data_IF_804109526334
#
_entry.id   IF_804109526334
#
_cell.length_a   1.000
_cell.length_b   1.000
_cell.length_c   1.000
_cell.angle_alpha   90.00
_cell.angle_beta   90.00
_cell.angle_gamma   90.00
#
_symmetry.space_group_name_H-M   'P 1'
#
loop_
_entity.id
_entity.type
_entity.pdbx_description
1 polymer ?
#
# COMPACT_ATOMS: atom_id res chain seq x y z
N UNK A 1 -27.53 -31.36 29.68
CA UNK A 1 -26.11 -30.76 28.26
C UNK A 1 -24.97 -30.75 29.55
N UNK A 2 -24.28 -31.62 30.03
CA UNK A 2 -23.07 -31.81 30.94
C UNK A 2 -22.39 -32.26 30.31
N UNK A 3 -20.85 -31.09 29.99
CA UNK A 3 -19.86 -31.66 29.54
C UNK A 3 -19.07 -30.67 28.92
N UNK A 4 -19.01 -29.59 29.19
CA UNK A 4 -17.74 -28.59 28.56
C UNK A 4 -16.99 -28.55 29.79
N UNK A 5 -15.64 -30.01 29.34
CA UNK A 5 -15.31 -29.99 30.51
C UNK A 5 -14.15 -29.04 30.99
N UNK A 6 -14.30 -28.68 31.88
CA UNK A 6 -13.63 -27.58 32.85
C UNK A 6 -12.22 -27.54 32.25
N UNK A 7 -11.02 -28.39 31.67
CA UNK A 7 -10.07 -27.76 31.33
C UNK A 7 -9.58 -27.23 30.00
N UNK A 8 -11.02 -26.88 29.31
CA UNK A 8 -11.05 -26.04 28.23
C UNK A 8 -11.16 -24.30 28.76
N UNK A 9 -11.58 -24.21 29.99
CA UNK A 9 -11.23 -22.80 30.62
C UNK A 9 -10.59 -21.90 30.74
N UNK A 10 -9.19 -22.35 30.97
CA UNK A 10 -8.32 -21.65 31.07
C UNK A 10 -7.61 -21.34 29.77
N UNK A 11 -8.40 -21.97 28.68
CA UNK A 11 -7.27 -21.56 27.48
C UNK A 11 -8.30 -20.07 26.78
N UNK A 12 -9.70 -19.53 27.38
CA UNK A 12 -10.52 -18.48 26.84
C UNK A 12 -9.89 -17.21 27.81
N UNK A 13 -9.13 -16.46 27.42
CA UNK A 13 -8.47 -15.20 27.78
C UNK A 13 -9.84 -14.27 27.44
N UNK A 14 -10.48 -13.59 28.44
CA UNK A 14 -11.77 -12.82 28.39
C UNK A 14 -10.99 -10.82 27.64
N UNK A 15 -11.84 -11.14 26.58
CA UNK A 15 -11.23 -9.41 26.13
C UNK A 15 -11.36 -8.15 27.43
N UNK A 16 -9.70 -7.76 27.38
CA UNK A 16 -9.86 -6.99 28.48
C UNK A 16 -10.27 -5.26 27.97
N UNK A 17 -11.01 -5.20 27.00
CA UNK A 17 -10.78 -3.94 26.20
C UNK A 17 -12.54 -3.77 26.13
N UNK A 18 -12.46 -2.65 26.57
CA UNK A 18 -14.11 -1.80 26.32
C UNK A 18 -14.61 -1.48 24.71
N UNK A 19 -15.93 -1.59 24.69
CA UNK A 19 -16.63 -1.23 23.67
C UNK A 19 -17.55 -0.32 23.34
N UNK A 20 -17.27 0.82 22.91
CA UNK A 20 -17.98 1.80 22.68
C UNK A 20 -18.96 2.29 21.25
N UNK A 21 -20.39 2.16 21.36
CA UNK A 21 -21.19 2.55 20.21
C UNK A 21 -20.61 3.95 19.77
N UNK A 22 -20.15 3.91 18.31
CA UNK A 22 -19.82 5.32 17.70
C UNK A 22 -20.49 5.48 16.66
N UNK A 23 -21.24 6.85 16.35
CA UNK A 23 -21.97 7.48 14.92
C UNK A 23 -23.28 6.88 14.96
N UNK A 24 -23.92 7.41 14.01
CA UNK A 24 -25.55 6.86 13.58
C UNK A 24 -25.09 5.70 13.43
N UNK A 25 -24.56 5.16 12.92
CA UNK A 25 -24.73 3.63 12.41
C UNK A 25 -24.68 2.82 13.62
N UNK A 26 -23.85 3.08 14.83
CA UNK A 26 -23.66 2.35 16.33
C UNK A 26 -22.76 1.45 16.40
N UNK A 27 -21.61 0.96 15.62
CA UNK A 27 -20.83 0.13 15.44
C UNK A 27 -20.27 0.81 16.76
N UNK A 28 -19.96 -0.98 17.15
CA UNK A 28 -18.77 -0.57 18.17
C UNK A 28 -17.90 -0.74 18.00
N UNK A 29 -16.64 -0.06 18.65
CA UNK A 29 -15.18 0.03 18.40
C UNK A 29 -14.20 0.24 19.57
N UNK A 30 -13.17 -0.71 19.89
CA UNK A 30 -12.30 -0.74 20.91
C UNK A 30 -11.93 1.06 21.52
N UNK A 31 -11.62 0.54 22.50
CA UNK A 31 -10.97 1.75 23.70
C UNK A 31 -9.63 2.03 23.04
N UNK A 32 -9.09 1.20 22.36
CA UNK A 32 -7.76 1.40 21.36
C UNK A 32 -7.61 2.20 20.54
N UNK A 33 -8.78 2.49 19.68
CA UNK A 33 -9.26 3.15 18.29
C UNK A 33 -10.27 4.21 18.69
N UNK A 34 -10.38 4.87 19.25
CA UNK A 34 -11.24 6.47 19.74
C UNK A 34 -11.18 7.41 18.84
N UNK A 35 -10.16 7.48 17.80
CA UNK A 35 -10.36 8.39 16.84
C UNK A 35 -11.05 7.78 15.69
N UNK A 36 -10.90 6.45 15.17
CA UNK A 36 -11.40 5.64 14.25
C UNK A 36 -12.96 5.94 14.75
N UNK A 37 -13.32 5.56 15.96
CA UNK A 37 -14.86 5.66 16.61
C UNK A 37 -15.22 7.01 15.97
N UNK A 38 -14.84 7.85 16.13
CA UNK A 38 -15.08 9.37 15.71
C UNK A 38 -15.37 9.44 14.51
N UNK A 39 -14.85 8.99 12.91
CA UNK A 39 -15.14 8.91 12.47
C UNK A 39 -15.76 7.89 11.51
N UNK A 40 -16.41 6.51 12.33
CA UNK A 40 -16.78 5.41 11.89
C UNK A 40 -18.27 5.10 10.71
N UNK A 41 -18.97 6.60 10.53
CA UNK A 41 -19.81 6.27 9.82
C UNK A 41 -18.95 6.49 8.49
N UNK A 42 -18.13 6.92 8.31
CA UNK A 42 -17.14 7.20 7.03
C UNK A 42 -16.15 6.22 6.61
N UNK A 43 -16.07 5.35 7.22
CA UNK A 43 -15.57 3.42 6.74
C UNK A 43 -16.47 2.83 6.60
N UNK A 44 -16.19 2.19 5.47
CA UNK A 44 -16.60 1.15 5.12
C UNK A 44 -15.99 -0.23 6.30
N UNK A 45 -17.37 -0.94 6.93
CA UNK A 45 -16.64 -2.11 7.92
C UNK A 45 -16.83 -3.12 7.57
N UNK A 46 -16.31 -4.15 6.92
CA UNK A 46 -16.94 -5.70 6.50
C UNK A 46 -16.74 -6.73 7.73
N UNK A 47 -16.99 -6.75 8.68
CA UNK A 47 -17.50 -8.02 9.25
C UNK A 47 -17.51 -9.20 9.49
N UNK A 48 -18.07 -9.53 7.71
CA UNK A 48 -17.86 -10.95 7.70
C UNK A 48 -16.64 -11.58 7.26
N UNK A 49 -15.45 -10.78 6.97
CA UNK A 49 -14.43 -11.49 6.76
C UNK A 49 -13.74 -12.36 7.61
N UNK A 50 -13.26 -13.80 7.10
CA UNK A 50 -12.47 -14.81 7.78
C UNK A 50 -11.13 -15.09 6.69
N UNK A 51 -10.54 -15.67 7.40
CA UNK A 51 -9.32 -16.65 6.72
C UNK A 51 -9.12 -17.99 7.47
N UNK A 52 -8.88 -18.54 6.13
CA UNK A 52 -8.81 -20.34 6.69
C UNK A 52 -7.45 -20.76 7.36
N UNK A 53 -6.56 -20.11 6.87
CA UNK A 53 -5.08 -20.01 7.44
C UNK A 53 -4.79 -19.69 8.71
N UNK A 54 -4.26 -20.29 9.63
CA UNK A 54 -3.96 -19.88 10.79
C UNK A 54 -2.59 -19.23 11.06
N UNK A 55 -1.77 -19.27 9.60
CA UNK A 55 -0.10 -19.12 9.75
C UNK A 55 -0.05 -17.56 9.39
N UNK A 56 0.41 -17.17 9.49
CA UNK A 56 0.90 -15.59 9.05
C UNK A 56 0.59 -15.29 7.70
N UNK A 57 1.90 -16.30 6.88
CA UNK A 57 2.41 -16.26 5.53
C UNK A 57 1.51 -16.55 4.60
N UNK A 58 0.73 -17.85 4.87
CA UNK A 58 -0.59 -17.89 3.95
C UNK A 58 -1.91 -16.80 4.30
N UNK A 59 -2.20 -16.82 5.65
CA UNK A 59 -2.94 -15.98 6.04
C UNK A 59 -2.78 -14.12 5.26
N UNK A 60 -1.47 -13.91 4.90
CA UNK A 60 -1.43 -12.65 4.09
C UNK A 60 -1.85 -13.02 2.29
N UNK A 61 -0.93 -13.80 1.96
CA UNK A 61 -1.71 -14.51 0.81
C UNK A 61 -3.42 -14.89 0.65
N UNK A 62 -3.81 -15.60 1.03
CA UNK A 62 -5.52 -15.14 1.25
C UNK A 62 -5.90 -13.86 1.29
N UNK A 63 -5.84 -13.14 2.23
CA UNK A 63 -6.34 -11.84 2.13
C UNK A 63 -5.80 -10.92 1.29
N UNK A 64 -4.47 -10.91 0.86
CA UNK A 64 -4.10 -10.13 -0.15
C UNK A 64 -5.07 -10.35 -1.40
N UNK A 65 -5.55 -11.76 -1.91
CA UNK A 65 -5.87 -12.56 -3.01
C UNK A 65 -7.02 -12.99 -3.10
N UNK A 66 -7.67 -13.08 -2.11
CA UNK A 66 -8.60 -14.09 -2.10
C UNK A 66 -8.75 -15.70 -2.27
N UNK A 67 -7.44 -15.88 -2.34
CA UNK A 67 -6.48 -17.39 -2.96
C UNK A 67 -5.68 -18.25 -2.14
N UNK A 68 -6.05 -18.83 -1.61
CA UNK A 68 -4.90 -20.07 -0.81
C UNK A 68 -4.26 -20.35 -1.86
N UNK A 69 -4.40 -21.09 -2.98
CA UNK A 69 -3.61 -21.76 -4.18
C UNK A 69 -2.12 -21.13 -4.08
N UNK A 70 -1.10 -21.78 -4.65
CA UNK A 70 -0.18 -20.91 -5.12
C UNK A 70 0.39 -21.64 -6.34
N UNK A 71 -1.19 -22.45 -7.57
CA UNK A 71 -0.28 -22.71 -8.33
C UNK A 71 -0.45 -21.71 -9.40
N UNK A 72 -1.41 -20.77 -9.14
CA UNK A 72 -1.50 -19.22 -10.02
C UNK A 72 -0.79 -17.94 -9.11
N UNK A 73 -0.56 -17.01 -9.75
CA UNK A 73 0.16 -16.13 -9.35
C UNK A 73 -1.55 -14.97 -9.00
N UNK A 74 -2.07 -14.91 -8.40
CA UNK A 74 -3.36 -14.19 -8.09
C UNK A 74 -3.62 -12.32 -7.98
N UNK A 75 -3.92 -12.14 -8.59
CA UNK A 75 -3.63 -10.58 -8.31
C UNK A 75 -4.30 -10.09 -7.03
N UNK A 76 -3.79 -9.16 -6.64
CA UNK A 76 -3.72 -8.52 -5.30
C UNK A 76 -5.16 -7.85 -5.59
N UNK A 77 -5.74 -7.54 -3.94
CA UNK A 77 -6.98 -6.56 -4.40
C UNK A 77 -6.72 -5.17 -4.74
N UNK A 78 -5.87 -4.66 -4.68
CA UNK A 78 -5.30 -3.69 -4.82
C UNK A 78 -5.24 -3.08 -6.93
N UNK A 79 -4.91 -4.37 -7.36
CA UNK A 79 -4.38 -5.03 -8.65
C UNK A 79 -5.94 -4.85 -9.45
N UNK A 80 -6.75 -5.77 -8.46
CA UNK A 80 -8.13 -5.93 -8.91
C UNK A 80 -8.83 -4.37 -9.18
N UNK A 81 -9.02 -3.40 -8.42
CA UNK A 81 -9.29 -2.32 -8.26
C UNK A 81 -8.83 -1.53 -9.41
N UNK A 82 -7.68 -1.32 -9.53
CA UNK A 82 -6.51 -1.13 -10.67
C UNK A 82 -7.14 -1.38 -12.04
N UNK A 83 -7.45 -2.22 -12.17
CA UNK A 83 -7.60 -3.03 -13.35
C UNK A 83 -9.30 -2.52 -13.77
N UNK A 84 -10.13 -2.62 -12.28
CA UNK A 84 -11.54 -2.51 -13.00
C UNK A 84 -11.52 -1.04 -13.64
N UNK A 85 -11.32 -0.01 -12.29
CA UNK A 85 -11.26 1.59 -12.69
C UNK A 85 -10.14 2.59 -12.93
N UNK A 86 -9.00 1.87 -13.32
CA UNK A 86 -7.76 2.06 -13.73
C UNK A 86 -7.53 3.44 -13.04
N UNK A 87 -6.71 4.62 -13.34
CA UNK A 87 -6.29 5.86 -12.97
C UNK A 87 -6.71 6.82 -13.16
N UNK A 88 -6.81 7.75 -12.30
CA UNK A 88 -7.61 9.30 -12.52
C UNK A 88 -6.09 10.34 -12.99
N UNK A 89 -5.30 9.72 -12.63
CA UNK A 89 -3.87 10.36 -12.62
C UNK A 89 -3.06 9.42 -13.61
N UNK A 90 -2.27 10.44 -14.64
CA UNK A 90 -1.45 9.87 -16.18
C UNK A 90 0.30 10.03 -14.75
N UNK A 91 0.33 10.69 -13.99
CA UNK A 91 1.86 11.09 -13.49
C UNK A 91 1.97 10.38 -12.90
N UNK A 92 1.19 9.44 -11.74
CA UNK A 92 1.52 8.83 -10.43
C UNK A 92 0.12 6.88 -11.01
N UNK A 93 0.80 6.35 -10.29
CA UNK A 93 0.24 4.87 -10.21
C UNK A 93 -0.78 4.94 -9.98
N UNK A 94 -1.86 4.09 -10.31
CA UNK A 94 -3.00 4.17 -9.90
C UNK A 94 -3.36 3.33 -8.55
N UNK A 95 -2.02 2.16 -8.54
CA UNK A 95 -1.91 1.41 -6.93
C UNK A 95 -0.53 1.40 -6.01
N UNK A 96 -0.38 1.94 -5.22
CA UNK A 96 0.70 2.56 -4.48
C UNK A 96 0.81 1.28 -2.98
N UNK A 97 1.85 0.73 -2.24
CA UNK A 97 2.37 0.10 -1.59
C UNK A 97 3.23 1.14 -0.77
N UNK A 98 2.84 1.78 0.66
CA UNK A 98 3.72 2.37 1.37
C UNK A 98 4.33 1.52 2.21
N UNK A 99 5.56 1.55 2.50
CA UNK A 99 6.09 0.97 3.78
C UNK A 99 6.20 -0.42 3.25
N UNK A 100 7.01 -1.58 3.53
CA UNK A 100 7.26 -2.81 3.53
C UNK A 100 6.55 -4.03 3.62
N UNK A 101 6.04 -4.83 2.23
CA UNK A 101 4.72 -5.92 2.66
C UNK A 101 5.87 -6.76 3.29
N UNK A 102 4.48 -7.68 4.12
CA UNK A 102 5.21 -8.92 4.65
C UNK A 102 4.84 -10.40 3.21
N UNK A 103 4.35 -10.03 2.71
CA UNK A 103 4.38 -10.97 1.41
C UNK A 103 4.61 -9.74 -0.32
N UNK A 104 5.03 -10.89 -1.10
CA UNK A 104 5.20 -10.02 -2.72
C UNK A 104 3.56 -10.20 -3.08
N UNK A 105 2.82 -11.00 -2.61
CA UNK A 105 1.44 -11.48 -3.25
C UNK A 105 0.60 -10.06 -2.68
N UNK A 106 1.16 -9.22 -1.48
CA UNK A 106 0.09 -7.96 -1.43
C UNK A 106 0.36 -7.02 -2.43
N UNK A 107 2.06 -7.14 -3.31
CA UNK A 107 2.17 -6.01 -4.52
C UNK A 107 1.36 -7.10 -6.03
N UNK A 108 1.06 -7.82 -6.00
CA UNK A 108 1.26 -8.95 -7.23
C UNK A 108 0.07 -8.09 -8.25
N UNK A 109 0.25 -8.05 -9.46
CA UNK A 109 -0.80 -8.29 -10.34
C UNK A 109 -1.15 -9.33 -10.73
N UNK A 110 -0.86 -10.37 -10.29
CA UNK A 110 -0.82 -11.81 -10.71
C UNK A 110 -1.13 -12.50 -12.16
N UNK A 111 -1.93 -12.28 -12.88
CA UNK A 111 -2.17 -12.96 -14.57
C UNK A 111 -2.87 -11.97 -14.97
N UNK A 112 -2.79 -10.55 -14.46
CA UNK A 112 -3.37 -9.27 -14.76
C UNK A 112 -1.77 -8.56 -15.54
N UNK A 113 -0.83 -8.89 -14.63
CA UNK A 113 0.50 -8.75 -14.87
C UNK A 113 0.89 -7.37 -14.37
N UNK A 114 2.22 -6.86 -14.85
CA UNK A 114 2.57 -5.98 -13.78
C UNK A 114 2.15 -4.83 -14.29
N UNK A 115 1.18 -3.98 -15.12
CA UNK A 115 0.53 -2.89 -15.76
C UNK A 115 -0.58 -2.30 -14.27
N UNK A 116 -1.09 -3.27 -13.80
CA UNK A 116 -1.96 -3.05 -12.65
C UNK A 116 -1.13 -3.68 -10.65
N UNK A 117 -0.06 -4.02 -11.23
CA UNK A 117 0.90 -4.39 -9.90
C UNK A 117 0.84 -3.22 -8.90
N UNK A 118 1.42 -3.58 -7.50
CA UNK A 118 1.48 -2.12 -6.61
C UNK A 118 3.36 -1.35 -6.73
N UNK A 119 2.75 -0.30 -7.29
CA UNK A 119 4.64 0.56 -7.00
C UNK A 119 4.78 0.79 -5.63
N UNK A 120 5.70 -0.07 -4.92
CA UNK A 120 6.57 0.29 -3.95
C UNK A 120 7.15 2.01 -3.39
N UNK A 121 6.41 2.21 -2.28
CA UNK A 121 7.03 3.44 -1.74
C UNK A 121 7.51 3.53 -0.52
N UNK A 122 8.43 4.18 0.04
CA UNK A 122 8.70 4.66 1.59
C UNK A 122 8.97 5.98 1.82
N UNK A 123 8.39 6.26 3.11
CA UNK A 123 8.43 7.25 3.40
C UNK A 123 9.60 8.01 4.34
N UNK A 124 10.39 8.92 3.49
CA UNK A 124 11.42 9.54 3.38
C UNK A 124 11.90 10.39 2.81
N UNK A 125 13.10 10.66 2.69
CA UNK A 125 13.90 11.47 1.89
C UNK A 125 14.13 11.30 0.50
N UNK A 126 14.19 9.77 0.22
CA UNK A 126 14.07 9.08 -0.89
C UNK A 126 12.83 7.97 -0.78
N UNK A 127 11.75 8.20 -1.40
CA UNK A 127 10.46 7.71 -1.97
C UNK A 127 10.72 6.40 -2.15
N UNK A 128 11.22 6.43 -3.15
CA UNK A 128 11.64 5.55 -4.50
C UNK A 128 12.96 5.11 -4.79
N UNK A 129 13.86 3.99 -4.56
CA UNK A 129 15.08 3.94 -4.81
C UNK A 129 15.36 4.30 -6.57
N UNK A 130 16.46 5.05 -6.65
CA UNK A 130 17.02 5.74 -7.69
C UNK A 130 16.05 5.85 -8.59
N UNK A 131 15.02 6.75 -8.12
CA UNK A 131 13.92 8.04 -8.79
C UNK A 131 14.74 9.19 -9.41
N UNK A 132 15.47 9.78 -8.51
CA UNK A 132 16.32 10.82 -8.77
C UNK A 132 17.62 10.26 -9.68
N UNK A 133 17.84 11.33 -10.61
CA UNK A 133 19.14 10.73 -11.56
C UNK A 133 20.38 11.31 -10.16
N UNK A 134 21.28 10.55 -10.92
CA UNK A 134 22.56 10.88 -10.65
C UNK A 134 23.22 12.41 -10.40
N UNK A 135 23.02 12.97 -9.70
CA UNK A 135 23.55 14.19 -9.04
C UNK A 135 25.08 14.91 -10.54
N UNK A 136 25.47 13.93 -11.16
CA UNK A 136 26.45 13.90 -11.94
C UNK A 136 25.71 14.07 -13.49
N UNK A 137 24.87 14.10 -13.65
CA UNK A 137 23.58 13.86 -15.12
C UNK A 137 22.90 15.36 -14.75
N UNK A 138 23.42 16.30 -16.06
CA UNK A 138 22.24 17.56 -15.95
C UNK A 138 20.87 16.95 -16.39
N UNK A 139 19.83 17.79 -16.50
CA UNK A 139 18.74 17.51 -16.69
C UNK A 139 18.46 17.60 -18.18
N UNK A 140 18.99 18.77 -18.94
CA UNK A 140 19.44 18.39 -20.38
C UNK A 140 19.79 16.82 -21.25
N UNK A 141 20.97 16.35 -20.17
CA UNK A 141 21.47 15.04 -20.58
C UNK A 141 20.05 13.89 -20.50
N UNK A 142 19.43 13.87 -19.05
CA UNK A 142 18.62 13.28 -19.10
C UNK A 142 17.30 13.42 -19.94
N UNK A 143 17.00 14.33 -20.40
CA UNK A 143 15.64 14.81 -21.50
C UNK A 143 16.40 14.03 -22.73
N UNK A 144 17.48 14.01 -23.02
CA UNK A 144 18.21 13.66 -24.19
C UNK A 144 18.23 11.85 -23.94
N UNK A 145 18.69 11.41 -23.08
CA UNK A 145 18.52 9.83 -22.85
C UNK A 145 16.99 9.53 -22.97
N UNK A 146 16.60 10.35 -22.34
CA UNK A 146 14.28 9.64 -22.30
C UNK A 146 13.91 9.75 -23.79
N UNK A 147 14.23 10.89 -24.44
CA UNK A 147 13.90 10.85 -25.75
C UNK A 147 14.55 9.53 -26.81
N UNK A 148 15.71 9.79 -26.78
CA UNK A 148 16.14 8.12 -27.81
C UNK A 148 16.05 7.36 -26.83
N UNK A 149 15.79 6.80 -25.86
CA UNK A 149 15.14 5.42 -25.35
C UNK A 149 13.69 5.21 -25.56
N UNK A 150 12.93 6.42 -25.64
CA UNK A 150 11.37 6.43 -26.34
C UNK A 150 11.07 6.30 -27.69
N UNK A 151 12.50 6.49 -28.84
CA UNK A 151 12.59 6.29 -29.92
C UNK A 151 13.09 5.05 -30.43
N UNK A 152 14.24 4.58 -29.61
CA UNK A 152 14.75 3.01 -29.35
C UNK A 152 13.48 1.91 -29.08
N UNK A 153 12.20 2.15 -28.12
CA UNK A 153 11.37 1.70 -27.00
C UNK A 153 10.57 1.42 -28.91
N UNK A 154 9.79 2.63 -29.65
CA UNK A 154 8.92 2.80 -30.31
C UNK A 154 9.39 1.71 -31.38
N UNK A 155 10.68 2.16 -32.23
CA UNK A 155 11.28 0.97 -33.56
C UNK A 155 11.31 -0.09 -32.82
N UNK A 156 11.76 -0.65 -31.35
CA UNK A 156 11.05 -2.13 -31.11
C UNK A 156 9.95 -2.73 -30.64
N UNK A 157 9.15 -1.81 -30.92
CA UNK A 157 7.45 -1.92 -30.66
C UNK A 157 7.23 -2.18 -31.97
N UNK A 158 7.49 -1.54 -33.07
CA UNK A 158 6.97 -1.43 -34.48
C UNK A 158 7.36 -2.87 -35.21
N UNK A 159 8.58 -3.35 -34.65
CA UNK A 159 9.31 -4.98 -35.14
C UNK A 159 8.95 -6.05 -34.96
N UNK A 160 8.89 -5.68 -33.12
CA UNK A 160 8.60 -6.98 -32.85
C UNK A 160 6.84 -7.34 -32.11
N UNK A 161 6.09 -8.23 -32.16
CA UNK A 161 4.69 -8.54 -31.71
C UNK A 161 5.14 -8.79 -29.83
N UNK A 162 4.92 -7.83 -29.04
CA UNK A 162 5.03 -7.77 -27.76
C UNK A 162 4.39 -8.50 -26.76
N UNK A 163 5.47 -9.35 -25.55
CA UNK A 163 4.45 -9.63 -24.77
C UNK A 163 3.88 -8.80 -24.23
N UNK A 164 2.66 -8.90 -23.47
CA UNK A 164 1.75 -8.28 -22.56
C UNK A 164 2.82 -7.67 -21.10
N UNK A 165 3.97 -8.87 -20.71
CA UNK A 165 4.85 -8.20 -19.66
C UNK A 165 5.55 -7.31 -20.60
N UNK A 166 6.35 -7.20 -21.70
CA UNK A 166 7.45 -6.44 -22.32
C UNK A 166 6.73 -4.67 -22.18
N UNK A 167 5.79 -4.62 -23.10
CA UNK A 167 4.22 -3.89 -22.44
C UNK A 167 4.23 -3.30 -21.78
N UNK A 168 4.11 -3.78 -20.44
CA UNK A 168 4.01 -3.55 -19.03
C UNK A 168 4.92 -2.98 -18.54
N UNK A 169 6.37 -3.70 -18.92
CA UNK A 169 7.76 -2.95 -18.68
C UNK A 169 7.50 -1.59 -19.09
N UNK A 170 7.99 -1.37 -20.06
CA UNK A 170 7.66 0.19 -21.31
C UNK A 170 6.84 0.93 -20.07
N UNK A 171 5.59 0.53 -20.07
CA UNK A 171 4.67 2.00 -19.46
C UNK A 171 5.47 2.11 -18.00
N UNK A 172 5.96 0.87 -17.34
CA UNK A 172 5.86 0.98 -15.76
C UNK A 172 7.50 2.16 -15.60
N UNK A 173 8.72 2.07 -16.91
CA UNK A 173 9.61 3.03 -17.03
C UNK A 173 9.06 4.10 -17.50
N UNK A 174 8.18 4.66 -18.63
CA UNK A 174 6.82 6.06 -18.83
C UNK A 174 6.95 6.39 -17.49
N UNK A 175 5.75 5.80 -16.64
CA UNK A 175 5.60 5.99 -15.34
C UNK A 175 6.48 6.57 -14.13
N UNK A 176 7.66 6.08 -14.03
CA UNK A 176 9.08 6.43 -13.41
C UNK A 176 9.12 7.62 -13.82
N UNK A 177 9.92 8.40 -15.04
CA UNK A 177 10.32 9.30 -15.52
C UNK A 177 9.52 10.31 -14.93
N UNK A 178 7.94 10.12 -15.21
CA UNK A 178 7.21 11.14 -15.11
C UNK A 178 6.17 11.57 -13.29
N UNK A 179 6.98 10.67 -12.74
CA UNK A 179 7.14 10.34 -10.96
C UNK A 179 8.24 11.05 -10.63
N UNK A 180 9.07 11.31 -11.77
CA UNK A 180 10.63 11.70 -11.37
C UNK A 180 10.39 13.58 -10.77
N UNK A 181 9.58 14.11 -11.83
CA UNK A 181 8.46 15.48 -11.43
C UNK A 181 7.77 15.52 -10.27
N UNK A 182 6.98 14.69 -9.92
CA UNK A 182 5.81 14.61 -9.16
C UNK A 182 6.00 13.57 -7.27
N UNK A 183 6.95 12.94 -7.66
CA UNK A 183 7.02 12.74 -6.50
C UNK A 183 8.17 13.18 -5.28
N UNK A 184 8.93 14.10 -5.45
CA UNK A 184 9.47 15.10 -4.48
C UNK A 184 8.59 15.57 -3.54
N UNK A 185 7.42 16.04 -4.37
CA UNK A 185 6.44 17.19 -3.60
C UNK A 185 6.40 16.37 -2.80
N UNK A 186 5.85 15.31 -2.87
CA UNK A 186 5.23 13.57 -1.99
C UNK A 186 5.64 13.37 -0.90
N UNK A 187 7.20 13.67 -0.40
CA UNK A 187 7.65 13.27 0.30
C UNK A 187 7.72 14.81 1.58
N UNK A 188 8.20 15.81 0.77
CA UNK A 188 8.05 17.23 1.38
C UNK A 188 8.01 17.58 2.54
N UNK A 189 7.68 17.05 3.60
CA UNK A 189 6.75 17.34 4.67
C UNK A 189 7.61 18.68 5.48
N UNK A 190 8.91 18.93 5.36
CA UNK A 190 8.64 19.98 5.97
C UNK A 190 7.55 21.68 5.54
N UNK A 191 7.02 21.23 4.28
CA UNK A 191 6.11 22.36 4.03
C UNK A 191 5.06 22.21 4.49
N UNK A 192 4.23 21.54 5.86
CA UNK A 192 3.54 21.15 6.16
C UNK A 192 3.30 22.23 7.82
N UNK A 193 2.42 22.60 7.90
CA UNK A 193 2.07 23.20 9.08
C UNK A 193 2.24 22.32 10.11
N UNK A 194 2.92 23.27 11.69
CA UNK A 194 2.86 22.17 12.35
C UNK A 194 1.91 22.06 13.23
N UNK A 195 1.19 22.22 13.10
CA UNK A 195 -0.47 22.06 13.00
C UNK A 195 -1.13 20.48 12.80
N UNK A 196 -0.71 20.31 11.56
CA UNK A 196 -0.50 19.26 10.36
C UNK A 196 0.16 18.00 11.37
N UNK A 197 1.69 18.69 11.03
CA UNK A 197 2.44 17.71 11.57
C UNK A 197 2.32 16.82 12.98
N UNK A 198 1.87 17.41 14.17
CA UNK A 198 1.43 17.91 15.25
C UNK A 198 -0.02 16.50 15.23
N UNK A 199 -1.05 16.79 14.32
CA UNK A 199 -2.13 16.03 14.28
C UNK A 199 -1.77 14.37 13.71
N UNK A 200 -0.68 14.15 12.58
CA UNK A 200 -0.07 12.71 12.68
C UNK A 200 0.97 12.63 13.51
N UNK A 201 1.51 13.17 14.02
CA UNK A 201 2.66 12.71 15.73
C UNK A 201 3.80 12.51 14.46
N UNK A 202 4.25 13.77 13.48
CA UNK A 202 5.26 13.77 13.10
C UNK A 202 6.58 14.41 13.96
N UNK A 203 7.70 13.69 14.04
CA UNK A 203 8.54 14.49 15.23
C UNK A 203 8.48 13.35 16.59
N UNK A 204 7.58 12.36 16.53
CA UNK A 204 7.48 12.18 17.78
C UNK A 204 8.31 10.25 17.56
N UNK A 205 9.39 10.16 18.78
CA UNK A 205 9.80 8.90 18.58
C UNK A 205 9.28 7.73 18.04
N UNK A 206 7.50 7.50 18.30
CA UNK A 206 6.72 6.59 18.40
C UNK A 206 6.19 6.46 17.16
N UNK A 207 5.23 7.21 17.05
CA UNK A 207 4.73 7.77 15.74
C UNK A 207 5.04 8.09 14.18
N UNK A 208 6.80 8.99 14.09
CA UNK A 208 6.86 9.77 13.01
C UNK A 208 6.92 9.04 11.86
N UNK A 209 7.44 7.69 11.96
CA UNK A 209 7.51 7.23 11.28
C UNK A 209 6.20 6.95 10.07
N UNK A 210 5.22 6.00 11.27
CA UNK A 210 3.61 5.73 10.69
C UNK A 210 3.30 7.06 9.89
N UNK A 211 3.33 8.10 10.82
CA UNK A 211 2.50 9.23 10.49
C UNK A 211 2.93 9.99 9.37
N UNK A 212 4.37 9.94 8.93
CA UNK A 212 4.94 10.05 7.66
C UNK A 212 4.37 9.16 6.50
N UNK A 213 3.76 7.89 7.07
CA UNK A 213 3.45 7.05 5.92
C UNK A 213 2.16 7.59 5.48
N UNK A 214 1.06 8.07 6.66
CA UNK A 214 -0.31 8.37 6.65
C UNK A 214 -0.48 9.77 5.82
N UNK A 215 0.46 10.81 5.92
CA UNK A 215 0.91 11.72 5.30
C UNK A 215 0.60 11.74 3.61
N UNK A 216 1.92 10.40 3.73
CA UNK A 216 2.10 10.81 1.87
C UNK A 216 1.30 10.12 1.51
N UNK A 217 0.45 9.14 2.21
CA UNK A 217 -1.13 8.48 1.78
C UNK A 217 -2.15 9.45 1.67
N UNK A 218 -2.59 10.18 1.98
CA UNK A 218 -2.99 11.34 2.23
C UNK A 218 -2.81 12.47 0.85
N UNK A 219 -1.69 12.56 0.88
CA UNK A 219 -1.05 13.78 -0.41
C UNK A 219 -1.37 12.58 -1.60
N UNK A 220 -1.01 11.22 -1.87
CA UNK A 220 -1.43 10.38 -3.12
C UNK A 220 -2.65 10.24 -3.43
N UNK A 221 -3.77 10.60 -1.90
CA UNK A 221 -5.23 10.50 -2.16
C UNK A 221 -5.15 11.94 -3.30
N UNK A 222 -5.41 12.86 -2.69
CA UNK A 222 -5.64 14.29 -2.99
C UNK A 222 -4.88 14.30 -4.46
N UNK A 223 -3.99 13.94 -4.89
CA UNK A 223 -3.58 13.75 -6.34
C UNK A 223 -4.12 12.56 -7.41
N UNK A 224 -5.06 12.16 -6.52
CA UNK A 224 -6.18 11.00 -7.63
C UNK A 224 -5.37 9.73 -7.75
N UNK A 225 -4.34 9.02 -6.76
CA UNK A 225 -3.91 7.80 -6.63
C UNK A 225 -5.37 6.59 -6.21
N UNK A 226 -5.45 6.07 -6.87
CA UNK A 226 -6.87 5.35 -6.63
C UNK A 226 -6.90 4.27 -5.56
N UNK A 227 -5.55 3.62 -5.27
CA UNK A 227 -5.80 2.50 -4.36
C UNK A 227 -4.30 2.79 -3.33
N UNK A 228 -3.66 2.97 -2.08
CA UNK A 228 -2.95 2.80 -1.62
C UNK A 228 -2.94 1.83 -0.07
N UNK A 229 -2.16 1.15 -0.33
CA UNK A 229 -2.42 0.10 0.89
C UNK A 229 -0.92 0.46 1.72
N UNK A 230 -1.02 0.67 2.92
CA UNK A 230 0.01 0.75 4.24
C UNK A 230 0.51 -0.70 4.47
N UNK A 231 2.06 -0.67 4.65
CA UNK A 231 2.18 -1.73 5.27
C UNK A 231 3.36 -1.58 6.73
N UNK A 232 2.84 -1.16 7.50
CA UNK A 232 3.04 -0.42 8.40
C UNK A 232 4.33 -1.30 9.39
N UNK A 233 3.99 -2.75 9.32
CA UNK A 233 4.68 -3.88 10.29
C UNK A 233 5.68 -4.31 9.33
N UNK A 234 6.97 -3.34 9.71
CA UNK A 234 8.64 -3.94 8.78
C UNK A 234 9.22 -5.03 9.85
N UNK A 235 9.09 -6.08 9.50
CA UNK A 235 9.97 -7.63 10.29
C UNK A 235 9.24 -8.57 10.18
N UNK A 236 9.75 -10.11 10.87
CA UNK A 236 8.63 -11.02 10.89
C UNK A 236 7.49 -11.32 12.11
N UNK A 237 7.71 -10.23 13.25
CA UNK A 237 7.07 -10.53 13.87
C UNK A 237 5.97 -8.52 13.75
N UNK A 238 5.92 -8.16 13.48
CA UNK A 238 5.45 -6.77 12.87
C UNK A 238 5.02 -6.41 14.38
N UNK A 239 4.66 -5.24 14.43
CA UNK A 239 4.46 -3.78 15.80
C UNK A 239 3.11 -4.24 16.15
N UNK A 240 2.36 -5.27 15.04
CA UNK A 240 1.00 -5.46 15.51
C UNK A 240 0.67 -7.25 16.17
N UNK A 241 1.54 -7.31 15.82
CA UNK A 241 2.04 -9.23 16.84
C UNK A 241 2.14 -9.41 18.06
N UNK A 242 1.50 -10.03 18.60
CA UNK A 242 1.38 -10.18 20.10
C UNK A 242 2.05 -11.56 20.47
N UNK A 243 2.65 -12.15 19.71
CA UNK A 243 3.50 -13.33 20.25
C UNK A 243 4.45 -12.46 20.75
N UNK A 244 4.50 -12.62 22.63
CA UNK A 244 5.53 -12.57 23.39
C UNK A 244 5.38 -12.80 24.94
#
# INVERSE_FOLDING_TARGET
VTGVQTCALPILIPCRRTFTRYGESGIAVSDWFPHIGGVIDDIAVVRSMFCHESNHFPAVVELATGHRDKILDHPSFGSWITQALGSENQNLPAFVNIGRPSSPAQLSGGYFGAAVAATPLQAGDNPIQNLLPPKSVSPSERDRAMRALGEMNREFREQYELSSAITARFKAYELAARMQVSAPELVNFAQESEATRRLYGIGEPITDEFGKQLLMARRLVERGVRFIQICHAGGGNGRWDAHG
#
